data_IF_639145177611
#
_entry.id   IF_639145177611
#
_cell.length_a   1.000
_cell.length_b   1.000
_cell.length_c   1.000
_cell.angle_alpha   90.00
_cell.angle_beta   90.00
_cell.angle_gamma   90.00
#
_symmetry.space_group_name_H-M   'P 1'
#
loop_
_entity.id
_entity.type
_entity.pdbx_description
1 polymer ?
#
# COMPACT_ATOMS: atom_id res chain seq x y z
N UNK A 1 -20.84 -7.36 17.30
CA UNK A 1 -19.78 -6.86 16.44
C UNK A 1 -19.55 -6.97 15.38
N UNK A 2 -19.45 -8.59 14.47
CA UNK A 2 -19.34 -8.87 13.23
C UNK A 2 -20.25 -7.94 12.28
N UNK A 3 -21.62 -8.97 12.70
CA UNK A 3 -23.00 -8.49 11.91
C UNK A 3 -23.22 -6.67 11.55
N UNK A 4 -22.76 -5.62 13.08
CA UNK A 4 -22.43 -3.98 12.56
C UNK A 4 -22.07 -4.00 11.40
N UNK A 5 -20.58 -4.33 11.40
CA UNK A 5 -19.89 -3.86 10.29
C UNK A 5 -19.69 -4.24 9.15
N UNK A 6 -20.67 -5.49 8.78
CA UNK A 6 -20.39 -5.96 7.90
C UNK A 6 -21.99 -5.39 7.27
N UNK A 7 -22.49 -4.63 7.91
CA UNK A 7 -23.39 -3.79 7.62
C UNK A 7 -23.33 -2.47 7.26
N UNK A 8 -22.35 -1.84 7.92
CA UNK A 8 -21.98 -0.92 7.68
C UNK A 8 -21.26 -0.74 5.91
N UNK A 9 -20.84 -2.10 5.64
CA UNK A 9 -19.62 -2.79 4.59
C UNK A 9 -21.09 -2.19 3.77
N UNK A 10 -22.01 -3.08 3.59
CA UNK A 10 -23.24 -2.85 2.90
C UNK A 10 -23.33 -1.47 2.28
N UNK A 11 -23.79 -0.39 3.52
CA UNK A 11 -24.47 0.43 3.13
C UNK A 11 -23.75 1.75 2.78
N UNK A 12 -22.11 1.56 2.83
CA UNK A 12 -21.39 2.78 2.27
C UNK A 12 -21.45 2.54 0.79
N UNK A 13 -21.13 3.42 -0.02
CA UNK A 13 -20.97 3.56 -1.40
C UNK A 13 -19.71 3.65 -1.51
N UNK A 14 -19.58 2.45 -1.73
CA UNK A 14 -18.11 1.96 -2.35
C UNK A 14 -17.83 2.37 -3.34
N UNK A 15 -18.36 2.32 -4.46
CA UNK A 15 -17.37 2.89 -5.59
C UNK A 15 -17.57 4.91 -5.60
N UNK A 16 -17.97 5.65 -4.59
CA UNK A 16 -18.13 6.76 -4.42
C UNK A 16 -17.17 7.17 -3.75
N UNK A 17 -17.14 6.14 -2.56
CA UNK A 17 -15.76 6.21 -1.71
C UNK A 17 -14.13 6.14 -2.28
N UNK A 18 -14.34 4.76 -2.99
CA UNK A 18 -13.36 4.48 -3.59
C UNK A 18 -12.28 5.82 -3.96
N UNK A 19 -13.49 5.93 -5.70
CA UNK A 19 -13.12 7.28 -6.28
C UNK A 19 -12.70 8.82 -5.32
N UNK A 20 -13.07 9.31 -4.20
CA UNK A 20 -12.94 10.21 -3.46
C UNK A 20 -11.05 10.16 -2.84
N UNK A 21 -11.15 8.60 -2.35
CA UNK A 21 -9.91 8.35 -1.61
C UNK A 21 -8.84 7.98 -2.80
N UNK A 22 -9.53 7.56 -4.22
CA UNK A 22 -7.97 7.52 -5.43
C UNK A 22 -7.56 8.75 -5.37
N UNK A 23 -9.06 9.97 -5.47
CA UNK A 23 -8.47 11.04 -5.98
C UNK A 23 -7.52 11.91 -4.98
N UNK A 24 -7.58 11.90 -3.23
CA UNK A 24 -6.73 12.42 -2.62
C UNK A 24 -5.57 11.70 -2.51
N UNK A 25 -5.58 10.31 -3.01
CA UNK A 25 -4.27 9.92 -2.80
C UNK A 25 -3.52 10.34 -4.32
N UNK A 26 -3.73 10.20 -4.86
CA UNK A 26 -3.21 11.25 -6.28
C UNK A 26 -3.19 12.40 -6.30
N UNK A 27 -3.65 12.69 -4.93
CA UNK A 27 -3.01 14.79 -4.85
C UNK A 27 -1.83 14.73 -4.40
N UNK A 28 -0.50 15.50 -5.25
CA UNK A 28 0.57 15.74 -4.85
C UNK A 28 0.72 17.17 -3.80
N UNK A 29 -0.63 17.36 -3.10
CA UNK A 29 -0.08 18.30 -2.45
C UNK A 29 0.90 17.86 -0.88
N UNK A 30 2.16 18.43 -0.82
CA UNK A 30 3.26 18.10 -0.25
C UNK A 30 2.67 17.41 1.14
N UNK A 31 1.86 18.78 1.81
CA UNK A 31 1.92 17.97 2.95
C UNK A 31 0.83 17.09 3.39
N UNK A 32 0.10 17.22 2.31
CA UNK A 32 -1.34 16.04 2.11
C UNK A 32 -0.80 14.65 2.23
N UNK A 33 -0.10 14.85 1.15
CA UNK A 33 0.75 13.17 0.93
C UNK A 33 1.85 12.75 1.99
N UNK A 34 2.47 13.62 2.60
CA UNK A 34 3.43 13.32 3.53
C UNK A 34 2.28 12.84 4.57
N UNK A 35 1.25 13.29 5.09
CA UNK A 35 0.59 13.08 6.28
C UNK A 35 -0.19 11.97 5.82
N UNK A 36 -0.25 11.77 4.94
CA UNK A 36 -1.00 10.52 4.69
C UNK A 36 -0.03 9.22 4.29
N UNK A 37 1.10 9.18 4.05
CA UNK A 37 1.97 8.11 3.65
C UNK A 37 2.46 7.97 5.11
N UNK A 38 3.20 9.58 5.78
CA UNK A 38 3.79 9.01 7.48
C UNK A 38 2.69 8.42 8.13
N UNK A 39 1.14 8.52 8.36
CA UNK A 39 0.00 7.64 9.22
C UNK A 39 0.39 6.48 8.48
N UNK A 40 0.23 6.35 7.50
CA UNK A 40 0.23 4.72 6.95
C UNK A 40 1.53 4.15 7.38
N UNK A 41 2.50 4.38 7.35
CA UNK A 41 3.96 3.81 7.78
C UNK A 41 3.27 3.47 9.40
N UNK A 42 3.10 4.31 10.36
CA UNK A 42 2.91 4.35 11.74
C UNK A 42 2.07 3.32 11.50
N UNK A 43 1.16 3.49 11.37
CA UNK A 43 -0.17 2.66 11.24
C UNK A 43 -0.04 1.03 11.10
N UNK A 44 0.79 0.65 10.17
CA UNK A 44 0.68 -0.78 9.26
C UNK A 44 2.50 -1.26 9.58
N UNK A 45 3.11 -0.43 10.42
CA UNK A 45 4.63 -0.71 10.29
C UNK A 45 5.34 -1.19 8.89
N UNK A 46 5.00 -0.23 8.55
CA UNK A 46 5.84 -0.15 6.95
C UNK A 46 7.13 -0.18 7.33
N UNK A 47 7.85 -1.25 6.52
CA UNK A 47 9.09 -1.83 6.82
C UNK A 47 10.14 -0.88 5.14
N UNK A 48 10.51 0.46 5.58
CA UNK A 48 10.96 1.20 4.95
C UNK A 48 12.49 1.23 4.51
N UNK A 49 12.83 0.07 5.55
CA UNK A 49 14.44 -0.41 5.05
C UNK A 49 14.39 -1.10 3.81
N UNK A 50 13.39 -1.48 3.09
CA UNK A 50 13.33 -2.66 1.82
C UNK A 50 12.83 -1.54 0.72
N UNK A 51 12.32 -0.22 1.42
CA UNK A 51 11.99 0.38 0.19
C UNK A 51 13.02 1.62 -0.71
N UNK A 52 12.91 1.42 -1.80
CA UNK A 52 14.29 2.22 -2.94
C UNK A 52 14.49 3.98 -2.65
N UNK A 53 12.99 4.39 -1.76
CA UNK A 53 13.24 5.56 -1.23
C UNK A 53 12.55 5.68 -0.08
N UNK A 54 12.96 6.15 0.93
CA UNK A 54 13.22 5.96 2.43
C UNK A 54 12.31 7.27 3.08
N UNK A 55 12.10 8.73 2.39
CA UNK A 55 11.67 9.82 2.88
C UNK A 55 9.99 9.61 2.42
N UNK A 56 9.41 10.11 3.13
CA UNK A 56 7.86 10.49 2.99
C UNK A 56 7.74 11.34 1.39
N UNK A 57 8.89 12.29 1.59
CA UNK A 57 9.34 13.37 0.76
C UNK A 57 9.49 13.10 -0.95
N UNK A 58 10.11 11.82 -0.69
CA UNK A 58 10.87 11.27 -2.13
C UNK A 58 9.48 10.84 -3.33
N UNK A 59 8.22 10.88 -2.49
CA UNK A 59 7.38 10.55 -3.08
C UNK A 59 6.28 11.70 -3.76
N UNK A 60 5.43 11.27 -5.04
CA UNK A 60 4.98 12.88 -5.93
C UNK A 60 3.50 12.70 -4.90
N UNK A 61 3.31 11.34 -4.57
CA UNK A 61 1.82 11.24 -3.70
C UNK A 61 1.60 10.33 -3.01
N UNK A 62 0.39 9.59 -1.96
CA UNK A 62 -0.11 8.77 -1.56
C UNK A 62 0.38 7.47 -2.77
N UNK A 63 -0.02 7.65 -3.50
CA UNK A 63 -0.17 6.28 -4.87
C UNK A 63 0.85 5.94 -5.02
N UNK A 64 1.97 6.51 -5.36
CA UNK A 64 3.25 6.74 -5.84
C UNK A 64 4.01 5.62 -4.48
N UNK A 65 3.75 6.41 -3.58
CA UNK A 65 4.23 5.26 -2.13
C UNK A 65 3.64 4.17 -2.08
N UNK A 66 2.32 3.58 -2.43
CA UNK A 66 1.63 2.42 -2.72
C UNK A 66 2.23 1.62 -2.96
N UNK A 67 2.62 2.04 -4.15
CA UNK A 67 3.23 0.97 -5.48
C UNK A 67 4.74 1.57 -5.48
N UNK A 68 5.14 1.94 -4.04
CA UNK A 68 6.58 1.97 -3.84
C UNK A 68 8.12 1.05 -4.51
N UNK A 69 9.19 0.66 -5.51
CA UNK A 69 9.64 0.34 -5.88
C UNK A 69 10.54 -0.48 -4.35
N UNK A 70 11.06 -2.02 -4.35
CA UNK A 70 11.47 -2.01 -3.35
C UNK A 70 13.33 -1.79 -4.04
N UNK A 71 13.97 -2.13 -3.37
CA UNK A 71 15.65 -2.26 -3.17
C UNK A 71 15.91 -3.55 -4.53
N UNK A 72 17.22 -3.03 -5.23
CA UNK A 72 17.48 -4.86 -5.50
C UNK A 72 18.04 -5.74 -4.98
N UNK A 73 17.26 -7.13 -4.92
CA UNK A 73 17.94 -7.76 -4.11
C UNK A 73 17.09 -8.24 -2.91
N UNK A 74 16.34 -7.19 -2.60
CA UNK A 74 15.21 -7.49 -1.35
C UNK A 74 14.08 -8.86 -1.63
N UNK A 75 14.07 -9.56 -2.88
CA UNK A 75 13.16 -10.49 -3.35
C UNK A 75 14.28 -11.14 -4.75
N UNK A 76 15.25 -12.28 -3.77
CA UNK A 76 15.79 -13.39 -4.62
C UNK A 76 14.63 -14.38 -4.95
N UNK A 77 14.72 -14.40 -6.64
CA UNK A 77 13.73 -14.96 -7.40
C UNK A 77 14.24 -16.29 -7.38
N UNK A 78 14.24 -17.62 -7.89
CA UNK A 78 14.48 -19.04 -8.14
C UNK A 78 15.15 -19.06 -9.76
N UNK A 79 16.00 -19.91 -9.36
CA UNK A 79 16.88 -20.29 -10.74
C UNK A 79 16.32 -21.51 -10.77
N UNK A 80 15.36 -22.22 -10.63
CA UNK A 80 14.76 -23.77 -10.80
C UNK A 80 14.56 -23.75 -11.84
N UNK A 81 14.66 -24.59 -12.90
CA UNK A 81 13.71 -24.59 -14.18
C UNK A 81 12.13 -24.77 -13.93
N UNK A 82 11.54 -26.07 -13.04
CA UNK A 82 10.34 -26.09 -12.50
C UNK A 82 10.12 -25.56 -11.24
N UNK A 83 10.88 -24.25 -10.29
CA UNK A 83 10.74 -23.41 -9.28
C UNK A 83 9.54 -22.66 -9.68
N UNK A 84 8.57 -22.69 -8.97
CA UNK A 84 7.39 -22.23 -8.56
C UNK A 84 7.87 -20.84 -7.41
N UNK A 85 7.27 -19.58 -7.45
CA UNK A 85 7.63 -18.56 -6.58
C UNK A 85 6.15 -18.09 -6.27
N UNK A 86 6.31 -17.42 -5.01
CA UNK A 86 5.66 -16.17 -4.73
C UNK A 86 5.34 -15.37 -5.51
N UNK A 87 3.86 -14.80 -6.31
CA UNK A 87 3.68 -13.96 -7.00
C UNK A 87 3.64 -12.52 -6.32
N UNK A 88 3.65 -12.47 -4.97
CA UNK A 88 3.26 -11.39 -3.98
C UNK A 88 3.63 -11.24 -2.71
N UNK A 89 4.18 -10.44 -1.72
CA UNK A 89 4.22 -10.42 -0.41
C UNK A 89 2.82 -10.52 0.16
N UNK A 90 2.53 -11.06 1.36
CA UNK A 90 1.47 -11.64 1.96
C UNK A 90 1.52 -12.42 2.84
N UNK A 91 0.15 -12.96 3.07
CA UNK A 91 -0.76 -14.36 3.80
C UNK A 91 -1.41 -15.07 2.89
N UNK A 92 -0.91 -16.05 3.56
CA UNK A 92 -1.80 -17.45 2.56
C UNK A 92 -3.28 -17.46 3.64
N UNK A 93 -4.44 -16.79 2.64
CA UNK A 93 -6.11 -17.14 3.24
C UNK A 93 -6.34 -18.14 2.70
N UNK A 94 -7.24 -19.18 2.53
CA UNK A 94 -7.99 -20.47 2.60
C UNK A 94 -9.66 -19.76 2.74
#
# INVERSE_FOLDING_TARGET
>A
MKSLFILFQYLVPQHLLSRLVGKAANASTPWLKNFFITRFIRRYGVNMAEAQYHSPEDYTSFNDFFIRSLKPGARIITDRANGIVSPADGVVSA
#
